data_IF_258301336130
#
_entry.id   IF_258301336130
#
_cell.length_a   1.000
_cell.length_b   1.000
_cell.length_c   1.000
_cell.angle_alpha   90.00
_cell.angle_beta   90.00
_cell.angle_gamma   90.00
#
_symmetry.space_group_name_H-M   'P 1'
#
loop_
_entity.id
_entity.type
_entity.pdbx_description
1 polymer ?
#
# COMPACT_ATOMS: atom_id res chain seq x y z
N UNK A 1 -25.28 -27.61 -9.08
CA UNK A 1 -24.38 -26.32 -8.62
C UNK A 1 -23.07 -26.46 -9.55
N UNK A 2 -22.64 -25.42 -9.85
CA UNK A 2 -21.34 -25.07 -10.72
C UNK A 2 -20.63 -25.22 -9.78
N UNK A 3 -19.02 -25.98 -10.05
CA UNK A 3 -18.14 -25.85 -9.16
C UNK A 3 -17.05 -24.48 -9.93
N UNK A 4 -16.60 -23.84 -8.74
CA UNK A 4 -15.83 -22.88 -9.01
C UNK A 4 -14.57 -22.82 -9.63
N UNK A 5 -14.29 -22.04 -10.52
CA UNK A 5 -12.88 -21.96 -11.08
C UNK A 5 -11.50 -21.56 -10.18
N UNK A 6 -10.69 -21.95 -10.42
CA UNK A 6 -9.03 -21.59 -9.31
C UNK A 6 -9.28 -19.73 -9.26
N UNK A 7 -9.91 -19.05 -10.29
CA UNK A 7 -9.40 -17.97 -10.67
C UNK A 7 -10.78 -17.29 -9.50
N UNK A 8 -12.08 -17.55 -9.28
CA UNK A 8 -13.05 -17.64 -8.87
C UNK A 8 -12.50 -17.78 -7.22
N UNK A 9 -12.07 -18.85 -6.47
CA UNK A 9 -11.36 -18.73 -5.45
C UNK A 9 -10.35 -18.16 -5.41
N UNK A 10 -9.03 -17.35 -5.85
CA UNK A 10 -8.55 -16.32 -6.01
C UNK A 10 -8.95 -15.35 -5.69
N UNK A 11 -10.14 -14.71 -6.10
CA UNK A 11 -10.72 -13.37 -6.41
C UNK A 11 -11.83 -13.48 -4.71
N UNK A 12 -12.10 -14.29 -4.49
CA UNK A 12 -12.57 -14.75 -3.32
C UNK A 12 -11.51 -14.44 -1.87
N UNK A 13 -10.76 -14.73 -1.86
CA UNK A 13 -9.29 -14.73 -0.79
C UNK A 13 -8.64 -13.63 -1.28
N UNK A 14 -8.96 -12.80 -2.08
CA UNK A 14 -8.31 -11.21 -2.59
C UNK A 14 -9.16 -10.32 -1.91
N UNK A 15 -10.85 -10.87 -1.53
CA UNK A 15 -11.76 -9.68 -1.07
C UNK A 15 -11.46 -9.50 0.20
N UNK A 16 -10.87 -10.30 0.94
CA UNK A 16 -10.44 -9.92 2.42
C UNK A 16 -9.27 -8.98 2.79
N UNK A 17 -8.32 -8.67 1.65
CA UNK A 17 -7.57 -7.30 1.82
C UNK A 17 -8.13 -6.55 2.02
N UNK A 18 -9.21 -6.28 1.20
CA UNK A 18 -9.72 -4.98 0.93
C UNK A 18 -10.90 -4.79 2.18
N UNK A 19 -11.24 -5.08 3.08
CA UNK A 19 -12.06 -5.50 3.98
C UNK A 19 -11.19 -5.49 5.19
N UNK A 20 -10.14 -6.07 5.47
CA UNK A 20 -9.11 -6.24 6.68
C UNK A 20 -7.63 -6.02 6.55
N UNK A 21 -7.01 -7.04 5.71
CA UNK A 21 -5.67 -6.82 6.00
C UNK A 21 -5.27 -5.45 5.64
N UNK A 22 -5.52 -5.13 4.52
CA UNK A 22 -4.44 -3.54 3.87
C UNK A 22 -4.91 -2.46 5.16
N UNK A 23 -6.00 -2.30 5.35
CA UNK A 23 -6.13 -1.24 6.25
C UNK A 23 -6.28 -1.62 8.02
N UNK A 24 -6.39 -2.57 8.10
CA UNK A 24 -6.49 -3.08 9.65
C UNK A 24 -4.95 -3.38 10.16
N UNK A 25 -4.50 -3.97 9.62
CA UNK A 25 -2.87 -4.38 9.90
C UNK A 25 -2.05 -3.27 10.03
N UNK A 26 -2.23 -2.11 9.54
CA UNK A 26 -1.73 -0.90 9.79
C UNK A 26 -1.82 -0.42 11.47
N UNK A 27 -3.24 -0.25 11.55
CA UNK A 27 -4.11 -0.09 12.72
C UNK A 27 -3.70 -0.59 13.77
N UNK A 28 -3.57 -1.63 14.01
CA UNK A 28 -3.26 -3.05 14.77
C UNK A 28 -1.52 -2.61 14.92
N UNK A 29 -0.81 -2.23 14.23
CA UNK A 29 0.60 -1.95 14.59
C UNK A 29 0.96 -0.99 14.93
N UNK A 30 -0.11 0.63 14.83
CA UNK A 30 -0.29 2.05 15.41
C UNK A 30 -0.31 1.51 16.66
N UNK A 31 -1.60 1.22 17.15
CA UNK A 31 -2.12 0.43 18.31
C UNK A 31 -1.48 -0.22 19.31
N UNK A 32 -0.79 -1.08 18.65
CA UNK A 32 0.63 -1.74 19.54
C UNK A 32 1.74 -0.67 20.08
N UNK A 33 2.17 -0.06 19.06
CA UNK A 33 3.04 1.24 19.07
C UNK A 33 3.06 2.12 20.27
N UNK A 34 1.55 2.75 20.51
CA UNK A 34 0.69 3.44 21.15
C UNK A 34 1.21 3.01 22.49
N UNK A 35 0.56 1.18 23.03
CA UNK A 35 0.43 1.08 24.18
C UNK A 35 1.97 0.88 24.49
N UNK A 36 3.11 0.29 23.94
CA UNK A 36 4.29 -0.24 24.34
C UNK A 36 5.01 1.39 24.62
N UNK A 37 5.04 2.32 24.05
CA UNK A 37 5.35 4.11 23.93
C UNK A 37 5.11 4.56 25.32
N UNK A 38 3.22 4.19 25.94
CA UNK A 38 2.77 4.57 26.97
C UNK A 38 3.90 3.95 28.30
N UNK A 39 4.08 2.26 28.10
CA UNK A 39 4.50 1.64 29.38
C UNK A 39 5.90 2.07 29.18
N UNK A 40 6.58 2.09 28.24
CA UNK A 40 8.35 2.34 28.69
C UNK A 40 8.57 4.15 27.20
N UNK A 41 9.07 4.39 27.68
CA UNK A 41 9.06 5.53 27.34
C UNK A 41 10.59 5.73 25.86
N UNK A 42 11.09 3.88 26.22
CA UNK A 42 12.38 3.46 25.22
C UNK A 42 11.27 3.30 23.78
N UNK A 43 10.03 2.76 23.74
CA UNK A 43 9.36 2.42 22.44
C UNK A 43 8.91 3.52 21.92
N UNK A 44 9.04 5.19 22.20
CA UNK A 44 8.57 6.16 21.83
C UNK A 44 8.83 6.33 20.24
N UNK A 45 10.05 6.45 20.12
CA UNK A 45 10.52 6.49 18.11
C UNK A 45 10.93 5.52 17.89
N UNK A 46 10.31 3.99 18.34
CA UNK A 46 10.81 2.71 17.27
C UNK A 46 9.10 2.32 16.84
N UNK A 47 9.41 1.94 15.58
CA UNK A 47 8.45 1.50 14.98
C UNK A 47 8.82 0.06 14.96
N UNK A 48 7.81 -0.98 15.08
CA UNK A 48 8.16 -2.26 15.50
C UNK A 48 8.33 -2.91 14.04
N UNK A 49 9.10 -4.02 14.05
CA UNK A 49 9.29 -4.54 12.53
C UNK A 49 7.82 -5.44 11.86
N UNK A 50 8.02 -5.67 10.76
CA UNK A 50 6.64 -6.37 10.63
C UNK A 50 6.85 -7.91 10.53
N UNK A 51 6.46 -8.28 12.30
CA UNK A 51 5.92 -9.82 12.62
C UNK A 51 4.66 -10.50 12.06
N UNK A 52 3.94 -9.66 11.26
CA UNK A 52 3.09 -10.50 10.62
C UNK A 52 2.90 -10.15 8.87
N UNK A 53 2.82 -11.50 8.14
CA UNK A 53 3.07 -11.63 6.96
C UNK A 53 2.38 -11.88 6.40
N UNK A 54 1.13 -11.87 5.50
CA UNK A 54 0.30 -12.78 5.06
C UNK A 54 0.20 -13.54 3.89
N UNK A 55 0.11 -14.67 4.11
CA UNK A 55 0.60 -15.52 2.77
C UNK A 55 -0.63 -16.52 2.13
N UNK A 56 -0.63 -16.99 0.79
CA UNK A 56 -1.81 -17.67 0.02
C UNK A 56 -1.45 -18.78 -0.74
N UNK A 57 -2.02 -19.73 -0.44
CA UNK A 57 -1.89 -20.71 -1.51
C UNK A 57 -2.44 -20.92 -2.65
N UNK A 58 -3.61 -20.10 -2.49
CA UNK A 58 -4.68 -20.28 -3.88
C UNK A 58 -4.00 -19.76 -4.95
N UNK A 59 -4.47 -20.61 -5.96
CA UNK A 59 -3.78 -20.13 -7.20
C UNK A 59 -2.43 -20.65 -7.47
N UNK A 60 -1.51 -21.20 -6.49
CA UNK A 60 0.05 -21.52 -6.81
C UNK A 60 -0.19 -23.11 -6.05
N UNK A 61 -0.69 -23.31 -5.42
CA UNK A 61 -0.60 -24.91 -4.74
C UNK A 61 -1.12 -25.92 -6.02
N UNK A 62 -0.22 -26.44 -6.93
CA UNK A 62 -0.51 -27.42 -7.79
C UNK A 62 -0.43 -28.80 -7.59
N UNK A 63 -0.19 -29.50 -6.06
CA UNK A 63 0.10 -30.64 -5.45
C UNK A 63 -1.51 -31.31 -5.98
N UNK A 64 -1.81 -32.28 -6.68
CA UNK A 64 -2.96 -33.54 -6.73
C UNK A 64 -3.59 -32.20 -7.77
N UNK A 65 -3.79 -31.05 -8.05
CA UNK A 65 -4.36 -29.98 -8.40
C UNK A 65 -4.49 -29.91 -10.16
N UNK A 66 -4.89 -30.28 -10.94
CA UNK A 66 -4.71 -30.09 -12.82
C UNK A 66 -5.45 -29.21 -13.01
N UNK A 67 -5.99 -28.85 -12.25
CA UNK A 67 -6.76 -26.90 -13.25
C UNK A 67 -5.77 -26.21 -12.81
N UNK A 68 -4.71 -26.16 -11.61
CA UNK A 68 -3.55 -24.97 -11.17
C UNK A 68 -2.55 -24.87 -12.28
N UNK A 69 -2.83 -24.11 -13.63
CA UNK A 69 -1.94 -24.34 -14.47
C UNK A 69 -0.81 -22.81 -14.35
N UNK A 70 0.06 -22.98 -15.12
CA UNK A 70 1.07 -22.19 -15.42
C UNK A 70 0.33 -20.97 -15.58
N UNK A 71 -0.59 -20.29 -16.23
CA UNK A 71 -1.40 -19.48 -17.15
C UNK A 71 -2.07 -19.00 -15.42
N UNK A 72 -2.87 -20.06 -15.11
CA UNK A 72 -3.58 -19.51 -13.60
C UNK A 72 -2.71 -19.11 -12.36
N UNK A 73 -1.45 -19.75 -12.52
CA UNK A 73 -0.47 -18.60 -11.87
C UNK A 73 -0.15 -17.06 -11.86
N UNK A 74 -0.16 -16.95 -13.09
CA UNK A 74 0.00 -15.81 -13.95
C UNK A 74 -0.70 -14.48 -13.33
N UNK A 75 -1.91 -15.44 -13.65
CA UNK A 75 -3.04 -14.70 -13.62
C UNK A 75 -3.29 -14.53 -12.23
N UNK A 76 -3.38 -15.63 -11.46
CA UNK A 76 -3.33 -14.81 -10.05
C UNK A 76 -2.31 -14.18 -8.80
N UNK A 77 -0.67 -14.42 -9.67
CA UNK A 77 0.39 -13.36 -9.09
C UNK A 77 -0.29 -11.53 -9.66
N UNK A 78 -0.93 -11.73 -11.15
CA UNK A 78 -1.50 -10.35 -11.45
C UNK A 78 -2.66 -9.83 -10.97
N UNK A 79 -3.87 -10.84 -10.37
CA UNK A 79 -4.65 -10.18 -9.66
C UNK A 79 -4.10 -9.90 -8.05
N UNK A 80 -3.35 -10.56 -7.55
CA UNK A 80 -2.71 -10.06 -6.05
C UNK A 80 -2.04 -8.60 -6.54
N UNK A 81 -1.34 -8.30 -7.42
CA UNK A 81 -0.29 -7.51 -7.80
C UNK A 81 -1.40 -6.37 -7.78
N UNK A 82 -2.02 -6.40 -8.75
CA UNK A 82 -3.90 -5.14 -8.98
C UNK A 82 -4.16 -4.87 -8.11
N UNK A 83 -4.41 -5.89 -7.15
CA UNK A 83 -5.33 -5.17 -5.60
C UNK A 83 -4.15 -4.77 -4.38
N UNK A 84 -3.25 -4.83 -4.78
CA UNK A 84 -1.88 -4.09 -3.51
C UNK A 84 -2.12 -3.00 -4.48
N UNK A 85 -1.73 -2.64 -5.75
CA UNK A 85 -1.47 -1.53 -6.54
C UNK A 85 -3.12 0.13 -6.10
N UNK A 86 -3.93 -1.20 -6.67
CA UNK A 86 -4.87 -0.38 -6.85
C UNK A 86 -5.19 0.91 -5.12
N UNK A 87 -5.22 -0.16 -4.46
CA UNK A 87 -5.07 0.63 -3.11
C UNK A 87 -4.10 1.27 -2.75
N UNK A 88 -2.82 1.09 -3.02
CA UNK A 88 -1.76 2.16 -2.81
C UNK A 88 -2.48 3.73 -3.35
N UNK A 89 -2.41 3.47 -4.65
CA UNK A 89 -3.10 4.89 -5.68
C UNK A 89 -4.10 5.11 -5.20
N UNK A 90 -5.33 4.85 -4.33
CA UNK A 90 -6.42 4.92 -3.80
C UNK A 90 -5.93 5.79 -2.44
N UNK A 91 -4.94 5.10 -1.43
CA UNK A 91 -4.41 5.76 -0.17
C UNK A 91 -3.40 7.00 -0.69
N UNK A 92 -2.35 6.86 -1.68
CA UNK A 92 -1.76 7.63 -2.45
C UNK A 92 -3.11 8.90 -2.73
N UNK A 93 -3.50 9.21 -3.77
CA UNK A 93 -4.42 10.15 -4.00
C UNK A 93 -5.23 10.76 -2.62
N UNK A 94 -5.36 9.88 -1.30
CA UNK A 94 -6.18 10.57 -0.73
C UNK A 94 -5.19 11.42 -0.05
N UNK A 95 -4.05 11.14 0.22
CA UNK A 95 -2.65 11.40 1.58
C UNK A 95 -2.51 12.43 0.38
N UNK A 96 -2.11 12.85 -0.93
CA UNK A 96 -2.18 13.89 -1.74
C UNK A 96 -3.03 14.87 -1.37
N UNK A 97 -4.33 15.04 -1.45
CA UNK A 97 -5.45 15.47 -1.19
C UNK A 97 -5.19 15.95 0.25
N UNK A 98 -4.87 15.41 1.50
CA UNK A 98 -4.96 15.86 3.20
C UNK A 98 -3.34 17.01 3.24
N UNK A 99 -2.28 16.25 2.61
CA UNK A 99 -0.98 17.18 2.65
C UNK A 99 -0.84 18.43 1.68
N UNK A 100 -1.47 19.54 1.99
CA UNK A 100 -1.69 20.57 0.94
C UNK A 100 -0.55 21.79 1.80
N UNK A 101 0.43 21.65 2.68
CA UNK A 101 0.89 22.54 3.28
C UNK A 101 2.27 23.15 2.57
N UNK A 102 2.04 24.69 2.03
CA UNK A 102 2.72 25.41 1.36
C UNK A 102 4.18 25.62 2.40
N UNK A 103 5.17 25.89 1.58
CA UNK A 103 6.74 26.08 2.16
C UNK A 103 6.87 27.15 3.08
N UNK A 104 5.79 28.31 2.75
CA UNK A 104 5.85 29.67 3.22
C UNK A 104 5.19 28.69 4.95
N UNK A 105 4.53 27.93 5.33
CA UNK A 105 4.18 27.62 6.24
C UNK A 105 4.78 26.18 7.22
N UNK A 106 5.74 25.56 6.62
CA UNK A 106 6.17 24.37 6.93
C UNK A 106 7.60 24.35 7.01
N UNK A 107 8.29 23.81 8.08
CA UNK A 107 9.83 23.64 7.53
C UNK A 107 9.44 22.24 6.79
N UNK A 108 10.28 22.36 5.40
CA UNK A 108 10.28 20.79 4.60
C UNK A 108 11.89 20.44 4.50
N UNK A 109 11.53 19.15 4.60
CA UNK A 109 13.14 18.44 4.94
C UNK A 109 13.85 18.35 3.59
N UNK A 110 15.21 18.58 3.12
CA UNK A 110 16.15 18.38 2.20
C UNK A 110 15.44 17.14 1.25
N UNK A 111 15.59 15.78 2.08
CA UNK A 111 15.26 14.68 1.42
C UNK A 111 13.77 14.96 0.50
N UNK A 112 12.75 15.66 1.30
CA UNK A 112 11.20 15.78 0.82
C UNK A 112 11.25 16.55 -0.06
N UNK A 113 12.11 17.69 -0.43
CA UNK A 113 12.64 18.50 -1.44
C UNK A 113 13.01 18.50 -2.43
N UNK A 114 13.51 16.79 -2.55
CA UNK A 114 14.31 16.21 -3.61
C UNK A 114 13.56 15.52 -4.02
N UNK A 115 12.53 14.72 -3.14
CA UNK A 115 11.18 13.75 -4.20
C UNK A 115 10.25 14.80 -4.72
N UNK A 116 10.14 16.34 -4.29
CA UNK A 116 9.05 17.25 -5.01
C UNK A 116 9.99 17.39 -6.41
N UNK A 117 11.15 17.96 -6.39
CA UNK A 117 11.96 18.06 -7.56
C UNK A 117 11.55 17.15 -8.87
N UNK A 118 11.30 15.87 -8.43
CA UNK A 118 11.32 14.40 -9.08
C UNK A 118 10.13 14.58 -9.57
N UNK A 119 9.04 14.98 -9.26
CA UNK A 119 7.67 14.94 -9.46
C UNK A 119 7.61 15.04 -10.98
N UNK A 120 6.80 14.51 -11.96
CA UNK A 120 6.39 14.53 -13.20
C UNK A 120 4.95 15.57 -13.14
N UNK A 121 4.60 16.78 -12.01
CA UNK A 121 3.60 17.63 -11.61
C UNK A 121 4.66 18.79 -12.04
N UNK A 122 4.04 19.27 -12.98
CA UNK A 122 4.73 20.83 -13.19
C UNK A 122 3.72 22.40 -12.91
N UNK A 123 2.81 22.11 -12.21
CA UNK A 123 1.52 22.98 -12.13
C UNK A 123 1.98 23.99 -11.71
N UNK A 124 2.48 25.35 -11.67
CA UNK A 124 2.61 26.54 -11.25
C UNK A 124 1.88 26.77 -9.84
N UNK A 125 0.92 26.13 -9.79
CA UNK A 125 -0.41 26.12 -8.30
C UNK A 125 0.09 25.61 -7.36
N UNK A 126 0.73 24.56 -7.51
CA UNK A 126 1.58 23.52 -6.56
C UNK A 126 2.78 23.51 -6.19
N UNK A 127 3.06 24.49 -6.95
CA UNK A 127 4.63 24.48 -6.99
C UNK A 127 5.60 24.80 -5.43
N UNK A 128 4.34 25.34 -4.54
CA UNK A 128 5.19 26.02 -3.52
C UNK A 128 4.62 24.47 -2.48
N UNK A 129 3.83 23.08 -2.77
CA UNK A 129 3.27 22.39 -2.21
C UNK A 129 4.19 21.26 -2.21
N UNK A 130 5.40 21.11 -1.67
CA UNK A 130 6.59 20.01 -1.94
C UNK A 130 5.64 19.02 -0.95
N UNK A 131 5.02 18.25 -0.46
CA UNK A 131 4.36 16.70 0.41
C UNK A 131 3.40 16.45 -1.06
N UNK A 132 2.50 17.82 -1.66
CA UNK A 132 1.34 17.01 -2.99
C UNK A 132 2.09 16.52 -3.27
N UNK A 133 3.86 17.53 -4.49
CA UNK A 133 4.88 17.13 -5.37
C UNK A 133 5.43 15.77 -5.47
N UNK A 134 5.81 15.72 -4.36
CA UNK A 134 6.48 14.00 -3.52
C UNK A 134 5.50 13.10 -4.01
N UNK A 135 3.82 13.45 -3.16
CA UNK A 135 3.29 12.31 -3.33
C UNK A 135 2.62 12.37 -5.10
N UNK A 136 2.65 13.23 -5.71
CA UNK A 136 2.47 12.67 -6.96
C UNK A 136 3.17 12.18 -7.97
N UNK A 137 4.53 12.41 -7.56
CA UNK A 137 5.85 11.30 -8.10
C UNK A 137 5.90 10.23 -8.06
N UNK A 138 5.47 9.77 -6.47
CA UNK A 138 5.17 8.87 -6.15
C UNK A 138 4.28 7.87 -6.73
N UNK A 139 2.81 8.35 -6.36
CA UNK A 139 1.67 8.01 -7.48
C UNK A 139 1.97 7.46 -8.92
N UNK A 140 2.64 8.46 -9.68
CA UNK A 140 3.08 8.36 -11.04
C UNK A 140 4.45 6.91 -10.65
N UNK A 141 4.62 7.13 -10.26
CA UNK A 141 5.97 5.59 -9.76
C UNK A 141 4.94 4.22 -10.01
N UNK A 142 4.05 3.95 -9.52
CA UNK A 142 3.11 3.09 -8.74
C UNK A 142 2.12 2.73 -10.00
N UNK A 143 1.96 3.61 -10.70
CA UNK A 143 0.91 3.50 -12.16
C UNK A 143 1.45 3.18 -13.22
N UNK A 144 2.89 3.54 -13.41
CA UNK A 144 3.92 3.07 -14.33
C UNK A 144 4.28 1.30 -14.98
#
# INVERSE_FOLDING_TARGET
TSKLSVLDEVENGLSFYDYTFLRELPQLYAGLEDLLADKDPAFREQELPSFMKMGSWIGGDRDGNPFVTASVLENTMAMQATRAFRFYLDELHTLGSQLSMATLLVNVSDPLLALAQASPDHSPHRSDEPYRLAISGIYARVAA
#
